data_IF_540378808912
#
_entry.id   IF_540378808912
#
_cell.length_a   1.000
_cell.length_b   1.000
_cell.length_c   1.000
_cell.angle_alpha   90.00
_cell.angle_beta   90.00
_cell.angle_gamma   90.00
#
_symmetry.space_group_name_H-M   'P 1'
#
loop_
_entity.id
_entity.type
_entity.pdbx_description
1 polymer ?
#
# COMPACT_ATOMS: atom_id res chain seq x y z
N UNK A 1 33.08 -12.70 9.72
CA UNK A 1 31.95 -13.28 9.45
C UNK A 1 31.20 -12.28 8.89
N UNK A 2 31.39 -11.73 7.37
CA UNK A 2 30.94 -10.05 7.00
C UNK A 2 29.34 -10.28 5.56
N UNK A 3 28.65 -11.25 5.99
CA UNK A 3 27.94 -11.00 5.59
C UNK A 3 26.43 -12.07 6.55
N UNK A 4 25.39 -11.51 6.38
CA UNK A 4 23.90 -12.36 6.85
C UNK A 4 23.92 -13.59 5.94
N UNK A 5 23.47 -14.65 6.83
CA UNK A 5 23.30 -16.32 5.50
C UNK A 5 21.97 -16.72 6.36
N UNK A 6 21.50 -16.13 7.23
CA UNK A 6 20.04 -16.66 7.81
C UNK A 6 19.32 -15.61 9.01
N UNK A 7 18.27 -15.56 8.73
CA UNK A 7 17.46 -15.07 9.65
C UNK A 7 16.63 -16.25 10.47
N UNK A 8 16.76 -16.08 12.08
CA UNK A 8 15.54 -16.87 12.44
C UNK A 8 14.60 -15.95 13.47
N UNK A 9 13.56 -16.18 13.32
CA UNK A 9 11.86 -15.48 14.15
C UNK A 9 11.96 -16.41 14.82
N UNK A 10 11.33 -16.41 15.92
CA UNK A 10 10.26 -16.95 17.21
C UNK A 10 8.74 -16.13 17.91
N UNK A 11 7.55 -16.71 17.44
CA UNK A 11 7.01 -15.98 18.65
C UNK A 11 7.31 -15.52 19.92
N UNK A 12 6.87 -14.64 20.13
CA UNK A 12 7.54 -13.95 22.10
C UNK A 12 6.08 -14.20 22.51
N UNK A 13 6.52 -14.40 23.92
CA UNK A 13 5.32 -14.22 25.20
C UNK A 13 5.08 -12.75 25.30
N UNK A 14 3.93 -12.33 26.20
CA UNK A 14 3.78 -10.97 26.95
C UNK A 14 5.17 -10.52 27.51
N UNK A 15 5.88 -10.75 27.79
CA UNK A 15 7.56 -10.33 28.11
C UNK A 15 8.27 -10.45 26.89
N UNK A 16 8.15 -10.18 26.26
CA UNK A 16 8.76 -10.15 24.62
C UNK A 16 10.17 -11.22 25.00
N UNK A 17 9.93 -12.25 25.50
CA UNK A 17 10.76 -13.93 25.25
C UNK A 17 10.38 -14.37 24.39
N UNK A 18 11.24 -15.20 23.52
CA UNK A 18 11.08 -16.35 22.55
C UNK A 18 10.08 -17.34 23.27
N UNK A 19 9.58 -18.30 22.71
CA UNK A 19 9.04 -19.08 23.05
C UNK A 19 9.90 -19.85 22.40
N UNK A 20 10.13 -21.12 23.00
CA UNK A 20 11.20 -22.53 22.67
C UNK A 20 10.38 -23.15 21.33
N UNK A 21 10.59 -23.62 20.34
CA UNK A 21 10.23 -24.59 19.39
C UNK A 21 9.42 -23.70 18.46
N UNK A 22 8.83 -22.55 18.68
CA UNK A 22 8.21 -21.96 17.29
C UNK A 22 9.35 -21.27 16.57
N UNK A 23 10.57 -21.42 16.41
CA UNK A 23 11.62 -20.81 15.65
C UNK A 23 11.52 -21.23 13.88
N UNK A 24 11.46 -20.15 13.23
CA UNK A 24 11.11 -20.44 12.12
C UNK A 24 12.66 -20.05 11.27
N UNK A 25 13.35 -20.71 10.29
CA UNK A 25 14.97 -20.33 10.21
C UNK A 25 14.89 -19.84 8.62
N UNK A 26 15.00 -18.41 8.48
CA UNK A 26 15.15 -18.08 6.67
C UNK A 26 16.45 -18.09 6.54
N UNK A 27 17.08 -18.71 5.11
CA UNK A 27 18.07 -18.23 4.62
C UNK A 27 18.07 -16.95 3.93
N UNK A 28 18.91 -15.71 4.35
CA UNK A 28 18.80 -14.65 3.49
C UNK A 28 20.01 -13.67 3.83
N UNK A 29 20.45 -13.38 2.84
CA UNK A 29 21.52 -12.58 2.35
C UNK A 29 21.50 -10.96 2.93
N UNK A 30 20.48 -10.18 2.98
CA UNK A 30 20.13 -8.95 3.65
C UNK A 30 18.58 -9.19 4.62
N UNK A 31 18.84 -8.53 5.73
CA UNK A 31 17.61 -8.24 6.39
C UNK A 31 17.26 -7.15 6.45
N UNK A 32 16.14 -7.01 5.84
CA UNK A 32 15.47 -5.28 6.21
C UNK A 32 14.63 -5.19 7.24
N UNK A 33 15.34 -4.18 8.07
CA UNK A 33 14.81 -3.31 9.54
C UNK A 33 13.62 -2.30 9.01
N UNK A 34 12.53 -2.70 9.04
CA UNK A 34 11.47 -1.81 9.61
C UNK A 34 11.64 -1.22 10.95
N UNK A 35 12.71 -0.38 10.98
CA UNK A 35 12.72 1.01 12.26
C UNK A 35 11.41 1.87 12.77
N UNK A 36 10.93 2.22 13.87
CA UNK A 36 9.82 3.29 14.13
C UNK A 36 10.79 4.47 14.00
N UNK A 37 10.09 5.39 13.90
CA UNK A 37 10.88 6.72 14.28
C UNK A 37 10.59 7.45 15.26
N UNK A 38 11.45 8.15 16.00
CA UNK A 38 11.55 9.02 17.45
C UNK A 38 11.19 9.72 17.05
N UNK A 39 10.00 10.93 17.97
CA UNK A 39 9.77 12.58 17.56
C UNK A 39 11.02 13.02 17.47
N UNK A 40 11.23 14.13 16.62
CA UNK A 40 12.62 15.08 16.37
C UNK A 40 12.36 16.19 17.21
N UNK A 41 11.18 16.46 18.23
CA UNK A 41 10.63 17.63 18.78
C UNK A 41 11.72 18.21 19.94
N UNK A 42 12.97 17.82 20.23
CA UNK A 42 13.82 18.60 21.36
C UNK A 42 13.85 20.03 20.86
N UNK A 43 13.91 20.84 20.00
CA UNK A 43 14.35 22.18 19.55
C UNK A 43 12.69 22.58 19.85
N UNK A 44 11.80 22.21 19.93
CA UNK A 44 9.88 22.64 20.15
C UNK A 44 10.09 22.65 21.71
N UNK A 45 10.35 21.74 22.13
CA UNK A 45 10.13 21.54 23.97
C UNK A 45 11.13 22.69 24.46
N UNK A 46 12.67 22.65 23.67
CA UNK A 46 13.76 23.35 24.58
C UNK A 46 12.92 24.83 24.41
N UNK A 47 12.31 25.13 22.98
CA UNK A 47 11.90 27.11 22.88
C UNK A 47 10.53 27.11 23.70
N UNK A 48 9.90 25.99 23.94
CA UNK A 48 8.82 26.34 24.77
C UNK A 48 9.26 26.46 26.25
N UNK A 49 10.27 25.84 26.54
CA UNK A 49 10.66 25.60 27.84
C UNK A 49 11.17 27.08 28.58
N UNK A 50 12.10 28.02 27.67
CA UNK A 50 12.32 29.37 27.43
C UNK A 50 11.54 30.15 27.29
N UNK A 51 10.24 29.45 27.34
CA UNK A 51 8.59 30.73 27.29
C UNK A 51 9.07 31.76 25.38
N UNK A 52 9.61 30.84 24.75
CA UNK A 52 9.69 31.06 23.13
C UNK A 52 8.20 30.41 22.52
N UNK A 53 7.45 31.82 22.10
CA UNK A 53 6.58 31.20 21.20
C UNK A 53 6.71 30.29 19.86
N UNK A 54 6.35 28.96 19.93
CA UNK A 54 7.03 28.18 19.16
C UNK A 54 5.50 27.11 18.23
N UNK A 55 5.88 26.66 17.55
CA UNK A 55 4.99 26.01 16.33
C UNK A 55 6.05 24.85 15.87
N UNK A 56 4.88 23.97 15.70
CA UNK A 56 5.30 22.52 14.97
C UNK A 56 4.37 22.25 13.89
N UNK A 57 4.59 21.35 13.38
CA UNK A 57 3.94 20.66 12.04
C UNK A 57 4.84 19.38 11.48
N UNK A 58 3.59 18.94 10.84
CA UNK A 58 4.49 17.42 10.36
C UNK A 58 5.16 16.68 11.49
N UNK A 59 5.81 15.79 11.09
CA UNK A 59 7.01 14.86 11.96
C UNK A 59 7.30 15.71 13.08
N UNK A 60 7.47 16.60 13.07
CA UNK A 60 8.40 17.52 14.30
C UNK A 60 7.30 18.25 15.40
N UNK A 61 5.78 18.02 14.88
CA UNK A 61 4.50 17.66 15.81
C UNK A 61 4.44 16.26 16.15
N UNK A 62 4.42 15.42 15.60
CA UNK A 62 3.58 13.95 15.63
C UNK A 62 4.46 13.32 14.65
N UNK A 63 4.72 11.49 14.56
CA UNK A 63 4.70 11.07 13.23
C UNK A 63 3.59 10.66 12.63
N UNK A 64 3.52 10.64 11.67
CA UNK A 64 1.96 10.51 10.72
C UNK A 64 2.29 9.72 9.48
N UNK A 65 1.39 9.50 8.73
CA UNK A 65 1.28 9.80 7.23
C UNK A 65 1.21 11.10 6.57
N UNK A 66 1.68 10.87 5.76
CA UNK A 66 2.51 12.79 4.63
C UNK A 66 1.39 13.14 4.68
N UNK A 67 -0.26 12.76 4.62
CA UNK A 67 -1.57 13.67 4.69
C UNK A 67 -1.34 14.65 5.92
N UNK A 68 -1.61 13.86 7.08
CA UNK A 68 -1.50 14.09 8.46
C UNK A 68 -0.41 15.34 8.56
N UNK A 69 0.71 15.21 7.89
CA UNK A 69 2.06 16.12 7.93
C UNK A 69 1.48 17.82 6.64
N UNK A 70 0.85 17.24 6.27
CA UNK A 70 0.18 18.54 4.93
C UNK A 70 -0.70 19.09 5.63
N UNK A 71 -1.76 18.40 6.12
CA UNK A 71 -2.94 19.32 7.12
C UNK A 71 -2.64 19.97 8.53
N UNK A 72 -1.30 19.13 9.30
CA UNK A 72 -1.31 19.83 10.56
C UNK A 72 -0.09 20.96 10.29
N UNK A 73 0.53 20.91 8.64
CA UNK A 73 0.98 22.75 8.48
C UNK A 73 0.44 23.88 8.19
N UNK A 74 -0.72 23.17 7.31
CA UNK A 74 -1.89 24.25 6.93
C UNK A 74 -2.59 24.64 8.28
N UNK A 75 -2.91 23.50 9.22
CA UNK A 75 -3.46 24.52 10.83
C UNK A 75 -2.48 25.09 11.27
N UNK A 76 -0.87 24.78 11.52
CA UNK A 76 -0.17 26.07 12.33
C UNK A 76 0.01 26.56 11.37
N UNK A 77 -0.16 26.96 9.95
CA UNK A 77 0.21 28.31 9.41
C UNK A 77 -0.83 29.23 9.92
N UNK A 78 -2.70 28.59 9.84
CA UNK A 78 -3.62 29.60 10.38
C UNK A 78 -3.56 30.09 11.73
N UNK A 79 -2.96 28.86 12.82
CA UNK A 79 -2.61 29.19 14.38
C UNK A 79 -1.73 30.66 14.52
N UNK A 80 -0.79 30.62 13.54
CA UNK A 80 0.34 31.63 13.45
C UNK A 80 -0.60 32.98 12.96
N UNK A 81 -1.10 32.53 11.68
CA UNK A 81 -2.09 34.14 11.80
C UNK A 81 -3.20 34.35 12.64
N UNK A 82 -3.54 33.62 13.16
CA UNK A 82 -4.37 34.45 14.37
C UNK A 82 -4.05 34.99 15.54
N UNK A 83 -2.95 34.59 15.47
CA UNK A 83 -1.91 35.18 16.65
C UNK A 83 -1.11 36.16 16.24
N UNK A 84 -1.11 36.99 14.81
CA UNK A 84 -0.38 37.59 13.95
C UNK A 84 -1.99 38.71 14.07
N UNK A 85 -3.13 38.71 14.73
CA UNK A 85 -4.05 39.17 14.28
C UNK A 85 -4.88 39.37 12.88
N UNK A 86 -4.59 38.46 12.50
CA UNK A 86 -5.20 38.16 11.14
C UNK A 86 -6.14 37.12 11.08
N UNK A 87 -7.61 37.80 10.25
CA UNK A 87 -8.95 37.16 10.57
C UNK A 87 -8.90 35.89 9.22
N UNK A 88 -8.67 34.63 9.89
CA UNK A 88 -8.63 33.63 9.30
C UNK A 88 -9.18 32.41 10.24
N UNK A 89 -9.72 31.33 9.60
CA UNK A 89 -10.41 30.32 10.84
C UNK A 89 -10.14 28.77 10.61
N UNK A 90 -9.77 28.35 11.37
CA UNK A 90 -9.82 27.19 11.09
C UNK A 90 -10.73 25.74 10.80
N UNK A 91 -10.89 25.44 9.88
CA UNK A 91 -11.97 24.56 9.37
C UNK A 91 -12.02 23.34 10.57
N UNK A 92 -13.26 22.93 11.77
CA UNK A 92 -12.95 21.87 12.56
C UNK A 92 -12.89 20.61 11.67
N UNK A 93 -13.03 20.23 10.34
CA UNK A 93 -13.15 19.39 9.80
C UNK A 93 -11.48 18.95 9.33
N UNK A 94 -10.58 19.50 9.65
CA UNK A 94 -9.07 19.32 9.37
C UNK A 94 -8.50 18.79 10.71
N UNK A 95 -9.35 19.12 11.67
CA UNK A 95 -8.87 18.32 12.97
C UNK A 95 -9.55 17.23 13.17
N UNK A 96 -10.41 17.03 12.69
CA UNK A 96 -10.73 15.62 12.43
C UNK A 96 -9.88 14.69 11.73
N UNK A 97 -10.26 15.12 10.44
CA UNK A 97 -9.15 14.20 9.63
C UNK A 97 -7.73 13.82 9.91
N UNK A 98 -7.04 14.92 10.50
CA UNK A 98 -5.46 14.76 11.16
C UNK A 98 -6.10 14.12 12.19
N UNK A 99 -6.53 14.07 13.16
CA UNK A 99 -6.86 12.67 13.88
C UNK A 99 -7.43 11.18 13.56
N UNK A 100 -7.60 11.44 12.42
CA UNK A 100 -8.12 9.83 11.69
C UNK A 100 -6.81 9.52 10.60
N UNK A 101 -6.01 10.76 10.27
CA UNK A 101 -4.88 9.99 9.37
C UNK A 101 -3.60 9.57 10.55
N UNK A 102 -3.89 10.31 11.53
CA UNK A 102 -2.77 9.81 12.90
C UNK A 102 -2.94 8.43 13.48
N UNK A 103 -4.01 8.28 13.30
CA UNK A 103 -4.75 6.65 14.13
C UNK A 103 -3.77 5.42 13.63
N UNK A 104 -3.82 4.36 14.26
CA UNK A 104 -2.92 3.46 14.31
C UNK A 104 -3.46 2.69 13.30
N UNK A 105 -3.14 1.95 12.33
CA UNK A 105 -4.01 0.94 11.42
C UNK A 105 -4.76 -0.11 12.46
N UNK A 106 -6.56 -0.02 12.13
CA UNK A 106 -7.24 -1.20 12.93
C UNK A 106 -6.73 -2.49 12.44
N UNK A 107 -7.74 -3.42 12.98
CA UNK A 107 -7.27 -5.20 12.56
C UNK A 107 -6.73 -5.31 11.04
N UNK A 108 -6.15 -6.29 10.90
CA UNK A 108 -6.19 -7.60 9.89
C UNK A 108 -7.27 -8.35 9.74
N UNK A 109 -8.27 -7.99 8.71
CA UNK A 109 -9.58 -8.74 8.22
C UNK A 109 -9.37 -9.75 7.21
N UNK A 110 -8.40 -9.88 6.77
CA UNK A 110 -8.05 -10.44 5.25
C UNK A 110 -8.29 -10.13 4.19
N UNK A 111 -7.95 -10.72 3.53
CA UNK A 111 -8.76 -10.37 1.56
C UNK A 111 -10.11 -10.55 1.68
N UNK A 112 -10.63 -9.24 0.90
CA UNK A 112 -12.03 -9.04 0.55
C UNK A 112 -12.22 -10.48 -0.37
N UNK A 113 -13.84 -10.97 -0.52
CA UNK A 113 -13.91 -11.41 -1.21
C UNK A 113 -14.05 -10.91 -2.41
N UNK A 114 -13.68 -11.87 -3.88
CA UNK A 114 -13.19 -11.60 -5.01
C UNK A 114 -14.96 -11.13 -5.57
N UNK A 115 -15.11 -10.06 -6.56
CA UNK A 115 -16.63 -9.73 -7.39
C UNK A 115 -16.69 -11.14 -8.28
N UNK A 116 -18.18 -11.70 -7.87
CA UNK A 116 -18.34 -12.52 -8.34
C UNK A 116 -19.35 -12.31 -9.33
N UNK A 117 -19.61 -12.90 -10.57
CA UNK A 117 -20.35 -12.56 -12.33
C UNK A 117 -19.73 -11.42 -12.71
N UNK A 118 -18.81 -10.70 -12.56
CA UNK A 118 -18.43 -9.56 -13.74
C UNK A 118 -17.37 -9.97 -14.47
N UNK A 119 -17.69 -9.03 -15.47
CA UNK A 119 -16.30 -9.39 -16.51
C UNK A 119 -15.55 -8.46 -16.29
N UNK A 120 -15.47 -7.43 -16.20
CA UNK A 120 -14.27 -6.58 -15.55
C UNK A 120 -14.40 -6.00 -14.02
N UNK A 121 -13.86 -6.00 -13.23
CA UNK A 121 -13.43 -5.99 -11.79
C UNK A 121 -11.93 -4.81 -11.39
N UNK A 122 -11.85 -4.50 -9.95
CA UNK A 122 -10.46 -4.34 -9.49
C UNK A 122 -10.92 -5.35 -8.37
N UNK A 123 -9.60 -5.84 -8.32
CA UNK A 123 -9.33 -6.89 -7.26
C UNK A 123 -8.23 -5.82 -5.87
N UNK A 124 -9.42 -5.85 -4.98
CA UNK A 124 -8.42 -5.07 -3.78
C UNK A 124 -7.97 -5.80 -2.56
N UNK A 125 -7.22 -5.57 -2.43
CA UNK A 125 -5.54 -6.20 -2.14
C UNK A 125 -5.38 -6.11 -0.72
N UNK A 126 -6.27 -4.96 -0.44
CA UNK A 126 -6.42 -4.31 1.28
C UNK A 126 -6.79 -5.01 2.40
N UNK A 127 -5.92 -6.03 3.28
CA UNK A 127 -5.74 -6.59 4.75
C UNK A 127 -6.40 -5.99 5.63
N UNK A 128 -6.01 -4.96 5.58
CA UNK A 128 -6.16 -3.75 6.75
C UNK A 128 -6.95 -2.69 6.90
N UNK A 129 -7.34 -2.58 7.91
CA UNK A 129 -8.27 -1.03 8.12
C UNK A 129 -6.79 -0.31 8.67
N UNK A 130 -7.32 1.08 6.96
CA UNK A 130 -5.75 2.20 7.43
C UNK A 130 -6.67 3.47 6.76
N UNK A 131 -6.05 4.73 7.23
CA UNK A 131 -7.02 6.04 6.82
C UNK A 131 -7.08 6.12 5.71
N UNK A 132 -7.26 5.66 4.71
CA UNK A 132 -7.03 5.86 3.04
C UNK A 132 -8.16 5.40 2.34
N UNK A 133 -8.51 6.39 1.49
CA UNK A 133 -9.51 6.37 0.26
C UNK A 133 -9.69 6.58 -0.95
N UNK A 134 -8.44 7.18 -1.48
CA UNK A 134 -8.14 7.90 -3.10
C UNK A 134 -8.55 6.55 -3.92
N UNK A 135 -9.01 5.35 -3.84
CA UNK A 135 -9.73 4.27 -4.60
C UNK A 135 -11.07 4.68 -4.62
N UNK A 136 -11.79 5.15 -3.60
CA UNK A 136 -13.09 5.02 -3.81
C UNK A 136 -13.82 6.66 -4.92
N UNK A 137 -12.85 8.02 -4.35
CA UNK A 137 -12.59 9.13 -4.69
C UNK A 137 -12.33 9.21 -6.42
N UNK A 138 -11.42 8.25 -7.03
CA UNK A 138 -11.09 7.89 -8.25
C UNK A 138 -11.88 7.35 -9.38
N UNK A 139 -12.96 6.24 -8.57
CA UNK A 139 -13.92 5.68 -9.00
C UNK A 139 -14.86 6.55 -9.94
N UNK A 140 -14.73 7.03 -11.01
CA UNK A 140 -16.02 7.30 -11.97
C UNK A 140 -17.64 6.97 -11.92
N UNK A 141 -17.40 5.77 -11.54
CA UNK A 141 -19.12 5.26 -11.39
C UNK A 141 -19.27 4.87 -10.26
N UNK A 142 -18.41 5.43 -8.94
CA UNK A 142 -19.02 5.15 -7.61
C UNK A 142 -19.15 3.58 -7.42
N UNK A 143 -18.13 2.97 -7.73
CA UNK A 143 -18.66 1.78 -7.37
C UNK A 143 -17.26 1.24 -6.94
N UNK A 144 -16.28 1.59 -5.86
CA UNK A 144 -15.42 1.51 -5.15
C UNK A 144 -16.02 2.37 -3.99
N UNK A 145 -16.47 1.82 -2.28
CA UNK A 145 -17.16 2.39 -1.45
C UNK A 145 -16.47 1.62 0.24
N UNK A 146 -16.77 2.32 0.30
CA UNK A 146 -16.01 2.42 2.15
C UNK A 146 -17.22 2.37 3.15
N UNK A 147 -18.11 1.15 3.78
CA UNK A 147 -19.17 1.21 4.22
C UNK A 147 -19.15 1.38 5.69
N UNK A 148 -18.03 1.65 6.34
CA UNK A 148 -18.14 1.81 7.81
C UNK A 148 -17.93 3.54 7.44
N UNK A 149 -18.47 4.75 8.38
CA UNK A 149 -18.71 5.81 9.09
C UNK A 149 -16.86 6.54 9.06
N UNK A 150 -16.10 6.00 8.36
CA UNK A 150 -14.44 6.43 8.51
C UNK A 150 -13.93 5.85 7.54
N UNK A 151 -12.89 6.92 7.13
CA UNK A 151 -12.16 6.18 6.12
C UNK A 151 -11.19 5.14 6.52
N UNK A 152 -11.30 5.13 7.90
CA UNK A 152 -10.33 3.77 7.89
C UNK A 152 -11.02 2.52 7.58
N UNK A 153 -11.88 2.42 7.31
CA UNK A 153 -13.21 1.33 7.06
C UNK A 153 -12.12 0.66 5.36
N UNK A 154 -12.54 -0.75 4.92
CA UNK A 154 -11.45 -1.51 3.70
C UNK A 154 -12.46 -0.99 2.29
N UNK A 155 -12.38 -0.45 1.48
CA UNK A 155 -12.84 -0.60 0.14
C UNK A 155 -13.50 -1.49 -0.66
N UNK A 156 -14.72 -1.47 -0.86
CA UNK A 156 -15.44 -2.85 -1.41
C UNK A 156 -15.95 -2.35 -2.74
N UNK A 157 -15.58 -3.29 -3.48
CA UNK A 157 -16.22 -2.87 -5.27
C UNK A 157 -17.63 -3.51 -5.23
N UNK A 158 -18.45 -2.85 -5.33
CA UNK A 158 -19.98 -3.67 -5.62
C UNK A 158 -20.17 -2.40 -6.91
N UNK A 159 -20.37 -3.32 -7.86
CA UNK A 159 -21.24 -2.28 -8.80
C UNK A 159 -20.49 -2.57 -10.18
N UNK A 160 -20.39 -1.96 -11.34
CA UNK A 160 -20.13 -1.96 -12.49
C UNK A 160 -18.53 -1.60 -12.90
N UNK A 161 -17.91 -1.91 -13.54
CA UNK A 161 -16.68 -1.90 -13.84
C UNK A 161 -16.06 -0.95 -15.42
N UNK A 162 -16.15 -0.10 -15.56
CA UNK A 162 -15.43 0.87 -16.83
C UNK A 162 -13.99 -0.13 -17.46
N UNK A 163 -13.24 -0.37 -16.68
CA UNK A 163 -11.75 -0.87 -16.84
C UNK A 163 -10.93 0.24 -16.57
N UNK A 164 -11.21 1.75 -16.48
CA UNK A 164 -10.44 2.86 -16.75
C UNK A 164 -9.25 2.78 -16.45
N UNK A 165 -8.55 1.75 -15.42
CA UNK A 165 -7.54 1.47 -14.21
C UNK A 165 -7.16 3.16 -13.43
N UNK A 166 -8.11 3.79 -12.83
CA UNK A 166 -7.82 5.29 -12.18
C UNK A 166 -7.83 4.27 -11.17
N UNK A 167 -8.50 3.79 -10.22
CA UNK A 167 -8.05 2.80 -8.75
C UNK A 167 -6.61 2.21 -8.51
N UNK A 168 -6.40 1.80 -9.76
CA UNK A 168 -4.95 1.02 -9.89
C UNK A 168 -3.41 2.59 -10.12
N UNK A 169 -4.22 3.36 -10.39
CA UNK A 169 -3.73 4.10 -10.71
C UNK A 169 -2.98 5.05 -9.79
N UNK A 170 -3.87 5.29 -8.69
CA UNK A 170 -4.01 6.33 -7.82
C UNK A 170 -3.76 5.73 -6.28
N UNK A 171 -4.13 4.09 -6.08
CA UNK A 171 -3.86 3.52 -4.90
C UNK A 171 -2.47 3.83 -4.47
N UNK A 172 -1.99 4.41 -2.92
CA UNK A 172 -0.42 4.74 -2.63
C UNK A 172 -0.12 3.40 -2.35
N UNK A 173 -0.74 2.36 -1.84
CA UNK A 173 -0.21 1.31 -1.34
C UNK A 173 -0.26 0.37 -2.33
N UNK A 174 0.25 0.52 -3.69
CA UNK A 174 -0.08 -0.12 -4.83
C UNK A 174 -0.99 -1.88 -4.96
N UNK A 175 -2.16 -1.53 -3.75
CA UNK A 175 -2.71 -2.66 -3.34
C UNK A 175 -3.55 -3.06 -4.37
N UNK A 176 -3.98 -2.32 -5.74
CA UNK A 176 -4.91 -2.51 -6.81
C UNK A 176 -4.46 -3.56 -7.83
N UNK A 177 -5.44 -4.67 -8.62
CA UNK A 177 -5.13 -4.71 -9.58
C UNK A 177 -6.19 -4.91 -10.36
N UNK A 178 -6.33 -4.62 -11.38
CA UNK A 178 -8.27 -4.92 -12.48
C UNK A 178 -7.68 -5.92 -13.54
N UNK A 179 -8.92 -6.75 -13.14
CA UNK A 179 -9.23 -8.34 -14.13
C UNK A 179 -9.84 -7.69 -15.22
N UNK A 180 -9.95 -8.01 -16.30
CA UNK A 180 -10.38 -7.61 -17.38
C UNK A 180 -11.01 -9.63 -18.15
N UNK A 181 -11.72 -9.92 -17.48
CA UNK A 181 -12.14 -11.46 -18.00
C UNK A 181 -12.75 -11.53 -19.95
N UNK A 182 -13.23 -10.55 -20.12
CA UNK A 182 -13.47 -10.24 -21.54
C UNK A 182 -12.28 -9.94 -22.60
N UNK A 183 -10.99 -9.90 -22.24
CA UNK A 183 -10.05 -9.96 -22.94
C UNK A 183 -9.90 -10.96 -23.95
N UNK A 184 -10.30 -12.15 -23.75
CA UNK A 184 -10.40 -13.30 -24.22
C UNK A 184 -11.77 -14.26 -24.35
N UNK A 185 -12.20 -14.19 -25.46
CA UNK A 185 -13.92 -15.07 -25.74
C UNK A 185 -13.61 -16.17 -25.27
N UNK A 186 -11.89 -16.87 -25.08
CA UNK A 186 -12.17 -18.69 -25.25
C UNK A 186 -12.37 -18.75 -23.61
N UNK A 187 -11.72 -17.69 -22.96
CA UNK A 187 -11.56 -18.04 -21.24
C UNK A 187 -10.24 -18.66 -21.03
N UNK A 188 -9.29 -18.65 -22.16
CA UNK A 188 -8.29 -19.51 -21.60
C UNK A 188 -7.40 -18.63 -20.86
N UNK A 189 -7.12 -17.35 -21.45
CA UNK A 189 -7.21 -16.17 -20.88
C UNK A 189 -7.69 -14.84 -20.13
N UNK A 190 -6.88 -14.34 -19.50
CA UNK A 190 -7.41 -12.94 -19.20
C UNK A 190 -6.31 -11.61 -18.98
N UNK A 191 -6.62 -10.42 -19.48
CA UNK A 191 -5.99 -9.44 -18.95
C UNK A 191 -6.02 -8.68 -17.54
N UNK A 192 -4.81 -8.52 -17.08
CA UNK A 192 -4.92 -7.84 -15.69
C UNK A 192 -4.19 -6.50 -15.82
N UNK A 193 -4.02 -5.44 -14.62
CA UNK A 193 -3.97 -4.26 -15.11
C UNK A 193 -3.23 -4.09 -13.67
N UNK A 194 -1.97 -3.98 -13.53
CA UNK A 194 -1.06 -3.93 -12.17
C UNK A 194 -0.41 -2.43 -11.96
N UNK A 195 0.03 -1.65 -11.05
CA UNK A 195 0.96 -0.61 -11.12
C UNK A 195 2.36 -1.02 -10.70
N UNK A 196 2.63 -0.25 -11.13
CA UNK A 196 4.66 -0.51 -11.54
C UNK A 196 4.94 1.17 -11.20
N UNK A 197 6.21 1.02 -10.07
CA UNK A 197 6.84 2.14 -10.04
C UNK A 197 8.38 1.78 -9.92
N UNK A 198 8.84 0.80 -10.88
CA UNK A 198 10.18 1.04 -11.40
C UNK A 198 10.79 1.45 -12.19
N UNK A 199 12.16 2.03 -12.68
CA UNK A 199 12.50 2.97 -13.86
C UNK A 199 12.35 2.20 -14.88
N UNK A 200 12.34 3.37 -15.98
CA UNK A 200 11.73 3.00 -16.94
C UNK A 200 13.10 1.99 -18.03
N UNK A 201 12.71 1.25 -18.66
CA UNK A 201 13.39 -0.10 -19.61
C UNK A 201 13.25 -1.27 -18.27
N UNK A 202 13.07 -1.24 -17.16
CA UNK A 202 12.96 -2.41 -16.50
C UNK A 202 12.30 -3.57 -17.10
N UNK A 203 11.18 -3.33 -17.37
CA UNK A 203 10.17 -4.21 -18.26
C UNK A 203 10.21 -3.91 -19.57
N UNK A 204 10.10 -5.06 -20.73
CA UNK A 204 9.74 -4.50 -21.82
C UNK A 204 8.08 -5.34 -22.41
N UNK A 205 7.67 -4.74 -23.18
CA UNK A 205 6.37 -5.65 -23.92
C UNK A 205 7.24 -6.71 -24.72
N UNK A 206 6.02 -7.74 -24.55
CA UNK A 206 6.51 -9.60 -25.19
C UNK A 206 6.95 -10.16 -24.17
N UNK A 207 7.58 -9.44 -23.06
CA UNK A 207 8.26 -10.46 -21.91
C UNK A 207 7.40 -11.15 -21.46
N UNK A 208 7.82 -12.31 -21.19
CA UNK A 208 7.39 -13.52 -19.87
C UNK A 208 7.86 -13.23 -19.25
N UNK A 209 6.92 -13.06 -17.89
CA UNK A 209 7.52 -12.66 -16.68
C UNK A 209 6.76 -13.63 -15.70
N UNK A 210 7.30 -13.82 -14.29
CA UNK A 210 7.05 -14.40 -13.31
C UNK A 210 5.84 -13.88 -12.53
N UNK A 211 4.25 -14.22 -12.12
CA UNK A 211 3.22 -13.31 -11.36
C UNK A 211 3.23 -13.72 -10.30
N UNK A 212 3.16 -13.02 -9.22
CA UNK A 212 3.33 -13.54 -7.77
C UNK A 212 1.62 -12.64 -7.51
N UNK A 213 1.42 -13.49 -6.07
CA UNK A 213 0.68 -13.48 -5.47
C UNK A 213 0.85 -12.39 -4.20
N UNK A 214 0.04 -12.23 -3.35
CA UNK A 214 0.27 -10.86 -2.17
C UNK A 214 1.11 -11.07 -1.09
N UNK A 215 1.58 -12.32 -1.01
CA UNK A 215 2.89 -12.62 -0.32
C UNK A 215 4.01 -13.02 -0.92
N UNK A 216 3.91 -12.27 -2.12
CA UNK A 216 5.11 -13.24 -3.33
C UNK A 216 5.25 -14.24 -3.80
N UNK A 217 4.32 -15.19 -3.40
CA UNK A 217 4.32 -16.57 -3.85
C UNK A 217 4.30 -16.75 -5.40
N UNK A 218 4.73 -17.52 -5.75
CA UNK A 218 4.43 -17.69 -7.61
C UNK A 218 3.26 -18.25 -7.81
N UNK A 219 2.75 -17.59 -8.13
CA UNK A 219 1.03 -18.12 -8.84
C UNK A 219 1.09 -18.48 -10.22
N UNK A 220 2.51 -17.70 -11.70
CA UNK A 220 2.73 -18.74 -12.63
C UNK A 220 3.33 -17.45 -13.56
N UNK A 221 2.87 -17.56 -14.69
CA UNK A 221 3.78 -16.74 -15.81
C UNK A 221 2.48 -16.06 -16.65
N UNK A 222 3.20 -15.17 -16.67
CA UNK A 222 2.26 -13.80 -17.37
C UNK A 222 3.20 -13.21 -18.73
N UNK A 223 2.41 -12.39 -19.48
CA UNK A 223 3.00 -12.10 -20.95
C UNK A 223 2.66 -10.32 -21.14
N UNK A 224 3.90 -9.48 -20.72
CA UNK A 224 3.60 -8.26 -20.84
C UNK A 224 2.97 -7.88 -22.24
N UNK A 225 2.00 -7.38 -22.33
CA UNK A 225 0.76 -7.10 -23.68
C UNK A 225 1.38 -5.40 -23.76
N UNK A 226 1.10 -4.60 -22.53
CA UNK A 226 1.19 -2.99 -22.62
C UNK A 226 1.88 -2.73 -21.26
N UNK A 227 1.93 -1.20 -21.58
CA UNK A 227 2.97 -0.50 -20.85
C UNK A 227 2.24 0.83 -20.97
N UNK A 228 1.41 1.23 -19.88
CA UNK A 228 0.77 2.58 -20.27
C UNK A 228 1.61 3.64 -18.91
N UNK A 229 0.85 4.91 -19.34
CA UNK A 229 1.62 6.21 -18.46
C UNK A 229 0.40 6.50 -18.00
N UNK A 230 -0.26 6.97 -16.99
CA UNK A 230 -1.15 8.32 -16.89
C UNK A 230 -0.77 9.72 -16.94
N UNK A 231 -0.98 10.25 -18.30
CA UNK A 231 -0.35 11.69 -18.15
C UNK A 231 -0.98 12.45 -17.08
N UNK A 232 -1.59 12.51 -15.93
CA UNK A 232 -2.34 12.86 -15.13
C UNK A 232 -1.47 12.77 -13.96
N UNK A 233 -1.13 11.38 -14.02
CA UNK A 233 -0.16 10.81 -12.69
C UNK A 233 1.58 10.71 -13.20
N UNK A 234 2.20 11.33 -13.43
CA UNK A 234 3.38 11.57 -13.63
C UNK A 234 4.31 10.01 -13.04
N UNK A 235 3.55 9.56 -11.67
CA UNK A 235 4.87 9.01 -11.58
C UNK A 235 4.89 7.17 -11.63
N UNK A 236 3.84 6.77 -11.84
CA UNK A 236 3.60 5.15 -12.07
C UNK A 236 2.93 4.78 -13.96
N UNK A 237 3.54 3.13 -13.48
CA UNK A 237 3.25 2.62 -14.73
C UNK A 237 2.20 2.04 -14.54
N UNK A 238 1.59 1.56 -15.64
CA UNK A 238 0.19 0.73 -15.12
C UNK A 238 0.55 -0.58 -16.41
N UNK A 239 1.34 -1.56 -15.94
CA UNK A 239 1.63 -2.72 -16.54
C UNK A 239 0.20 -3.84 -16.96
N UNK A 240 -0.13 -3.43 -18.28
CA UNK A 240 -1.09 -4.88 -18.54
C UNK A 240 -0.56 -6.16 -18.87
N UNK A 241 -0.91 -7.24 -18.43
CA UNK A 241 -0.22 -8.57 -18.80
C UNK A 241 -0.93 -9.46 -18.93
N UNK A 242 -1.09 -10.43 -19.93
CA UNK A 242 -1.88 -11.39 -20.66
C UNK A 242 -1.63 -12.49 -19.09
N UNK A 243 -2.48 -13.47 -18.72
CA UNK A 243 -2.39 -14.36 -17.97
C UNK A 243 -3.40 -15.47 -17.79
N UNK A 244 -3.11 -16.53 -17.36
CA UNK A 244 -4.05 -18.03 -17.47
C UNK A 244 -5.32 -17.86 -16.76
N UNK A 245 -6.56 -17.79 -17.32
CA UNK A 245 -7.74 -17.27 -16.37
C UNK A 245 -8.21 -17.47 -15.35
N UNK A 246 -7.41 -18.62 -14.68
CA UNK A 246 -8.05 -19.16 -13.85
C UNK A 246 -7.13 -18.54 -12.34
N UNK A 247 -5.82 -17.40 -12.90
CA UNK A 247 -4.85 -16.98 -12.10
C UNK A 247 -5.36 -16.03 -12.00
N UNK A 248 -5.94 -14.90 -12.55
CA UNK A 248 -6.28 -13.45 -12.98
C UNK A 248 -6.58 -12.83 -11.51
N UNK A 249 -7.50 -14.01 -10.91
CA UNK A 249 -7.93 -13.14 -9.03
C UNK A 249 -6.74 -13.15 -8.30
N UNK A 250 -5.75 -14.23 -8.58
CA UNK A 250 -5.03 -14.10 -7.46
C UNK A 250 -3.69 -13.18 -7.43
N UNK A 251 -3.33 -12.56 -8.68
CA UNK A 251 -1.99 -12.02 -9.17
C UNK A 251 -2.04 -10.60 -8.39
N UNK A 252 -1.31 -9.87 -7.70
CA UNK A 252 -0.73 -9.10 -6.99
C UNK A 252 0.16 -8.20 -7.65
N UNK A 253 1.35 -8.98 -8.18
CA UNK A 253 2.24 -8.63 -8.35
C UNK A 253 3.37 -9.39 -9.20
N UNK A 254 4.34 -9.07 -9.84
CA UNK A 254 5.40 -9.75 -10.89
C UNK A 254 7.06 -9.63 -10.13
N UNK A 255 7.67 -10.80 -10.76
CA UNK A 255 9.13 -10.66 -10.00
C UNK A 255 10.33 -10.57 -11.35
N UNK A 256 10.80 -9.39 -11.26
CA UNK A 256 11.40 -8.25 -12.02
C UNK A 256 13.14 -9.68 -11.85
N UNK A 257 13.36 -9.58 -10.58
CA UNK A 257 14.83 -9.91 -10.42
C UNK A 257 14.45 -11.83 -10.53
N UNK A 258 15.32 -12.51 -10.91
CA UNK A 258 15.33 -13.76 -10.32
C UNK A 258 15.58 -14.44 -9.27
N UNK A 259 15.30 -14.48 -8.06
CA UNK A 259 16.08 -14.92 -6.88
C UNK A 259 17.16 -15.65 -7.51
N UNK A 260 18.45 -15.70 -6.38
CA UNK A 260 19.24 -17.13 -7.35
C UNK A 260 18.74 -18.20 -6.90
N UNK A 261 19.34 -19.25 -7.41
CA UNK A 261 18.58 -20.67 -7.38
C UNK A 261 18.79 -21.43 -5.94
N UNK A 262 18.23 -20.98 -5.30
CA UNK A 262 17.95 -21.73 -3.59
C UNK A 262 17.08 -22.60 -3.82
N UNK A 263 17.75 -23.81 -3.18
CA UNK A 263 16.74 -25.22 -3.27
C UNK A 263 15.37 -24.98 -2.46
N UNK A 264 14.70 -25.57 -2.33
CA UNK A 264 13.08 -25.33 -2.01
C UNK A 264 13.41 -26.12 -0.58
N UNK A 265 13.36 -25.10 0.66
CA UNK A 265 13.05 -24.94 2.24
C UNK A 265 12.22 -26.28 2.68
N UNK A 266 13.26 -27.07 3.35
CA UNK A 266 12.15 -27.61 4.32
C UNK A 266 12.20 -27.09 5.47
N UNK A 267 10.88 -27.06 5.90
CA UNK A 267 10.90 -26.31 7.22
C UNK A 267 11.23 -27.35 8.27
N UNK A 268 12.21 -27.26 8.77
CA UNK A 268 13.15 -27.73 9.95
C UNK A 268 12.62 -27.48 10.93
N UNK A 269 10.79 -27.75 11.55
CA UNK A 269 11.12 -27.69 13.00
C UNK A 269 12.27 -28.08 13.72
N UNK A 270 12.95 -27.51 14.37
CA UNK A 270 13.91 -28.27 15.51
C UNK A 270 13.44 -28.29 16.83
#
# INVERSE_FOLDING_TARGET
>A
RDHLERVVISEIDDKFRPIEGTESVFEADTLLIAVGLTPVDELSKQAEEFGLRTYAAGDADIIAEASAAMFSGRITARKMLIDRGFDVEIPPEWEDMVNILRSRPGPIKGINPIPKNRDIYPVIHCAQEIPCNPCTEACILQSIEIKEDSMMGRPLFDGECLGCARCVAICPGLAITLVDKTYDKTKKTARITIPLEMPEGTIKTGQKITTTGIEGENIGKGTIIAIKKAKWQNKRQLLSLEVPFKDADKIAGIQIIKPPSKKPMKKTKT
#
